data_IF_423651387424
#
_entry.id   IF_423651387424
#
_cell.length_a   1.000
_cell.length_b   1.000
_cell.length_c   1.000
_cell.angle_alpha   90.00
_cell.angle_beta   90.00
_cell.angle_gamma   90.00
#
_symmetry.space_group_name_H-M   'P 1'
#
loop_
_entity.id
_entity.type
_entity.pdbx_description
1 polymer ?
#
# COMPACT_ATOMS: atom_id res chain seq x y z
N UNK A 1 52.37 -32.15 45.63
CA UNK A 1 51.19 -32.56 45.50
C UNK A 1 50.15 -31.32 45.32
N UNK A 2 49.66 -31.44 44.10
CA UNK A 2 48.46 -30.57 43.47
C UNK A 2 48.45 -29.28 43.50
N UNK A 3 48.90 -29.02 42.11
CA UNK A 3 48.70 -27.40 41.60
C UNK A 3 47.11 -27.71 41.09
N UNK A 4 46.61 -26.01 41.62
CA UNK A 4 45.04 -25.27 40.77
C UNK A 4 45.25 -24.15 41.77
N UNK A 5 46.14 -22.54 40.87
CA UNK A 5 45.61 -22.47 39.74
C UNK A 5 44.74 -22.48 39.48
N UNK A 6 43.77 -21.46 39.43
CA UNK A 6 42.57 -21.03 38.29
C UNK A 6 41.51 -19.99 38.60
N UNK A 7 41.60 -19.75 39.97
CA UNK A 7 40.68 -18.18 40.23
C UNK A 7 40.70 -17.04 39.24
N UNK A 8 39.61 -16.13 38.60
CA UNK A 8 39.87 -16.03 37.62
C UNK A 8 40.64 -15.87 36.04
N UNK A 9 40.61 -15.96 35.08
CA UNK A 9 39.69 -14.85 34.15
C UNK A 9 38.27 -15.49 33.18
N UNK A 10 36.85 -15.32 34.09
CA UNK A 10 36.08 -15.68 33.13
C UNK A 10 35.60 -14.38 32.72
N UNK A 11 35.47 -13.26 33.70
CA UNK A 11 35.53 -11.73 32.97
C UNK A 11 36.41 -11.13 31.68
N UNK A 12 37.31 -11.62 31.82
CA UNK A 12 37.81 -11.22 30.39
C UNK A 12 38.36 -12.00 29.05
N UNK A 13 37.98 -13.75 29.00
CA UNK A 13 37.09 -14.27 28.45
C UNK A 13 36.12 -13.68 27.89
N UNK A 14 35.11 -13.17 27.77
CA UNK A 14 33.90 -12.72 27.72
C UNK A 14 34.60 -11.19 26.96
N UNK A 15 35.22 -10.94 27.06
CA UNK A 15 35.94 -9.92 26.39
C UNK A 15 36.58 -9.83 24.90
N UNK A 16 36.66 -11.06 24.82
CA UNK A 16 38.24 -11.55 23.84
C UNK A 16 37.40 -12.46 22.85
N UNK A 17 36.06 -12.42 22.79
CA UNK A 17 35.80 -12.72 21.46
C UNK A 17 35.40 -12.01 20.85
N UNK A 18 35.28 -12.11 19.51
CA UNK A 18 35.20 -11.27 18.37
C UNK A 18 33.58 -11.43 17.86
N UNK A 19 32.97 -9.59 18.18
CA UNK A 19 31.52 -9.80 17.65
C UNK A 19 30.99 -9.89 16.89
N UNK A 20 31.50 -10.68 16.10
CA UNK A 20 31.50 -11.29 14.55
C UNK A 20 31.00 -12.69 14.96
N UNK A 21 30.70 -13.34 16.31
CA UNK A 21 30.05 -14.35 16.08
C UNK A 21 28.93 -13.76 16.45
N UNK A 22 27.93 -13.13 15.33
CA UNK A 22 26.63 -12.39 15.53
C UNK A 22 25.70 -14.03 15.88
N UNK A 23 25.26 -12.94 16.93
CA UNK A 23 24.03 -14.01 17.86
C UNK A 23 23.08 -14.86 16.77
N UNK A 24 22.71 -15.76 17.27
CA UNK A 24 21.31 -16.82 17.24
C UNK A 24 20.18 -15.62 16.57
N UNK A 25 19.70 -14.80 15.60
CA UNK A 25 19.04 -13.95 15.45
C UNK A 25 17.46 -14.90 15.91
N UNK A 26 17.52 -13.51 16.89
CA UNK A 26 16.31 -14.02 17.75
C UNK A 26 14.84 -13.91 16.83
N UNK A 27 14.07 -15.37 16.48
CA UNK A 27 12.75 -14.94 15.76
C UNK A 27 11.66 -13.97 16.64
N UNK A 28 12.61 -12.96 17.02
CA UNK A 28 11.14 -11.73 17.84
C UNK A 28 11.51 -10.42 16.65
N UNK A 29 12.84 -10.36 16.18
CA UNK A 29 12.89 -9.50 15.33
C UNK A 29 12.18 -9.57 13.79
N UNK A 30 11.92 -10.52 13.51
CA UNK A 30 11.31 -10.85 12.15
C UNK A 30 9.74 -10.47 12.55
N UNK A 31 9.08 -11.27 13.47
CA UNK A 31 7.56 -10.53 14.05
C UNK A 31 7.43 -9.43 13.98
N UNK A 32 8.19 -8.68 14.43
CA UNK A 32 8.16 -6.96 14.73
C UNK A 32 8.54 -6.58 13.35
N UNK A 33 9.08 -7.61 12.56
CA UNK A 33 9.26 -6.58 11.08
C UNK A 33 8.30 -6.41 10.13
N UNK A 34 7.55 -8.33 10.23
CA UNK A 34 6.62 -8.90 9.67
C UNK A 34 5.19 -7.97 9.96
N UNK A 35 5.20 -7.12 10.69
CA UNK A 35 3.98 -6.48 11.48
C UNK A 35 3.95 -5.55 11.23
N UNK A 36 5.38 -4.37 11.08
CA UNK A 36 5.19 -3.07 10.46
C UNK A 36 5.19 -3.25 9.08
N UNK A 37 5.47 -4.30 8.34
CA UNK A 37 5.16 -4.26 6.96
C UNK A 37 4.21 -4.47 6.98
N UNK A 38 3.03 -5.49 7.53
CA UNK A 38 1.39 -5.48 7.38
C UNK A 38 0.80 -3.83 7.60
N UNK A 39 1.30 -3.23 8.85
CA UNK A 39 0.94 -1.56 8.56
C UNK A 39 0.48 -0.81 7.88
N UNK A 40 2.32 -0.77 7.14
CA UNK A 40 2.80 -0.06 5.71
C UNK A 40 1.98 -0.35 5.03
N UNK A 41 1.39 -1.64 4.48
CA UNK A 41 0.62 -1.88 3.22
C UNK A 41 -0.89 -1.74 3.72
N UNK A 42 -1.32 -1.64 4.87
CA UNK A 42 -2.25 -1.30 5.44
C UNK A 42 -2.68 0.45 4.94
N UNK A 43 -2.25 1.00 5.25
CA UNK A 43 -1.96 2.60 5.17
C UNK A 43 -1.94 3.28 3.58
N UNK A 44 -0.95 2.10 2.85
CA UNK A 44 -1.25 2.20 1.25
C UNK A 44 -2.36 1.70 0.91
N UNK A 45 -2.89 1.10 1.14
CA UNK A 45 -4.32 0.31 0.83
C UNK A 45 -5.46 1.63 1.15
N UNK A 46 -5.28 2.20 2.45
CA UNK A 46 -6.18 3.40 2.80
C UNK A 46 -6.21 4.68 1.81
N UNK A 47 -5.15 4.90 1.48
CA UNK A 47 -4.84 6.27 0.80
C UNK A 47 -5.00 5.72 -0.36
N UNK A 48 -5.09 4.39 -1.29
CA UNK A 48 -5.36 4.14 -2.23
C UNK A 48 -6.76 4.33 -2.32
N UNK A 49 -7.46 4.08 -1.33
CA UNK A 49 -9.09 4.01 -1.48
C UNK A 49 -9.44 5.34 -1.40
N UNK A 50 -8.77 6.17 -0.58
CA UNK A 50 -9.23 7.48 -0.25
C UNK A 50 -8.80 8.14 -2.12
N UNK A 51 -7.98 7.78 -2.51
CA UNK A 51 -7.85 8.51 -3.91
C UNK A 51 -8.88 7.82 -4.65
N UNK A 52 -9.19 6.75 -4.79
CA UNK A 52 -10.24 6.20 -5.37
C UNK A 52 -11.81 6.94 -4.85
N UNK A 53 -11.83 7.49 -4.04
CA UNK A 53 -13.36 7.51 -3.44
C UNK A 53 -13.18 9.30 -3.95
N UNK A 54 -12.12 9.85 -4.17
CA UNK A 54 -12.12 11.13 -4.59
C UNK A 54 -12.58 10.86 -6.35
N UNK A 55 -12.07 10.10 -6.97
CA UNK A 55 -11.88 10.02 -8.08
C UNK A 55 -13.74 9.60 -8.34
N UNK A 56 -14.38 9.12 -7.89
CA UNK A 56 -15.79 8.82 -7.60
C UNK A 56 -16.71 9.93 -7.84
N UNK A 57 -16.18 11.01 -6.75
CA UNK A 57 -16.77 12.75 -6.84
C UNK A 57 -16.76 12.71 -8.47
N UNK A 58 -15.69 12.43 -9.23
CA UNK A 58 -16.08 12.87 -10.60
C UNK A 58 -17.00 12.06 -11.59
N UNK A 59 -17.84 11.32 -11.02
CA UNK A 59 -18.60 10.53 -11.45
C UNK A 59 -19.48 10.98 -13.06
N UNK A 60 -19.79 12.19 -12.95
CA UNK A 60 -20.67 13.34 -13.42
C UNK A 60 -19.78 13.92 -14.72
N UNK A 61 -18.53 14.27 -14.51
CA UNK A 61 -17.94 14.87 -15.69
C UNK A 61 -17.76 14.43 -17.13
N UNK A 62 -17.98 15.17 -17.58
CA UNK A 62 -17.72 15.17 -19.31
C UNK A 62 -16.90 14.68 -19.79
N UNK A 63 -16.91 13.22 -20.37
CA UNK A 63 -15.46 12.60 -20.99
C UNK A 63 -16.01 13.07 -22.69
N UNK A 64 -14.47 13.33 -22.84
CA UNK A 64 -14.52 12.97 -24.36
C UNK A 64 -15.43 11.89 -25.20
N UNK A 65 -15.25 10.07 -24.32
CA UNK A 65 -16.06 9.18 -25.38
C UNK A 65 -16.86 8.75 -24.09
N UNK A 66 -17.78 8.30 -24.53
CA UNK A 66 -18.84 7.26 -23.43
C UNK A 66 -17.89 6.27 -23.09
N UNK A 67 -17.09 5.45 -23.63
CA UNK A 67 -16.19 4.36 -23.00
C UNK A 67 -14.86 5.02 -22.23
N UNK A 68 -14.56 6.14 -22.35
CA UNK A 68 -13.86 6.65 -21.08
C UNK A 68 -14.36 6.75 -19.96
N UNK A 69 -15.59 7.19 -20.07
CA UNK A 69 -16.63 7.69 -18.50
C UNK A 69 -16.44 6.30 -17.90
N UNK A 70 -17.14 5.06 -18.82
CA UNK A 70 -17.39 3.84 -18.12
C UNK A 70 -16.41 3.56 -17.54
N UNK A 71 -15.37 3.12 -18.66
CA UNK A 71 -13.95 2.32 -17.96
C UNK A 71 -13.20 3.57 -16.46
N UNK A 72 -13.70 4.60 -16.60
CA UNK A 72 -13.11 5.74 -15.47
C UNK A 72 -13.97 5.10 -13.99
N UNK A 73 -15.38 5.24 -14.28
CA UNK A 73 -16.16 4.73 -13.32
C UNK A 73 -16.05 3.17 -12.95
N UNK A 74 -15.67 2.02 -13.78
CA UNK A 74 -15.73 0.85 -13.25
C UNK A 74 -14.43 1.41 -12.48
N UNK A 75 -12.85 1.63 -13.18
CA UNK A 75 -11.47 1.42 -12.20
C UNK A 75 -11.96 1.86 -11.06
N UNK A 76 -12.69 3.48 -11.03
CA UNK A 76 -12.54 3.99 -9.64
C UNK A 76 -12.94 3.06 -8.78
N UNK A 77 -14.05 2.67 -8.93
CA UNK A 77 -15.23 1.72 -7.77
C UNK A 77 -14.38 0.49 -7.49
N UNK A 78 -13.63 -0.09 -8.38
CA UNK A 78 -12.53 -1.47 -8.00
C UNK A 78 -11.51 -0.81 -7.22
N UNK A 79 -10.89 0.42 -7.31
CA UNK A 79 -10.00 1.38 -6.66
C UNK A 79 -10.32 1.34 -5.40
N UNK A 80 -11.80 1.98 -5.03
CA UNK A 80 -12.32 2.02 -3.84
C UNK A 80 -12.24 0.59 -2.91
N UNK A 81 -12.67 -0.33 -3.82
CA UNK A 81 -13.31 -1.58 -3.20
C UNK A 81 -12.60 -2.47 -2.88
N UNK A 82 -11.36 -2.73 -3.83
CA UNK A 82 -10.61 -3.54 -3.70
C UNK A 82 -9.46 -3.90 -2.74
N UNK A 83 -8.93 -2.45 -2.08
CA UNK A 83 -8.25 -2.21 -0.95
C UNK A 83 -8.44 -3.16 0.23
N UNK A 84 -9.23 -2.65 0.28
CA UNK A 84 -9.89 -3.29 2.19
C UNK A 84 -10.40 -4.44 2.16
N UNK A 85 -10.99 -5.70 1.23
CA UNK A 85 -10.34 -6.66 0.96
C UNK A 85 -9.91 -7.26 1.25
N UNK A 86 -8.43 -7.01 0.89
CA UNK A 86 -7.17 -7.90 1.71
C UNK A 86 -6.85 -7.76 3.17
N UNK A 87 -7.24 -6.80 3.83
CA UNK A 87 -6.96 -6.50 5.33
C UNK A 87 -8.21 -7.92 6.21
N UNK A 88 -9.73 -7.32 5.60
CA UNK A 88 -10.64 -7.91 6.12
C UNK A 88 -10.19 -9.53 5.84
N UNK A 89 -10.22 -10.10 4.51
CA UNK A 89 -10.15 -11.48 4.28
C UNK A 89 -8.68 -12.02 5.14
N UNK A 90 -7.69 -11.32 5.49
CA UNK A 90 -6.17 -11.95 6.60
C UNK A 90 -6.82 -11.76 7.98
N UNK A 91 -7.63 -10.82 8.19
CA UNK A 91 -8.03 -10.91 9.67
C UNK A 91 -9.34 -12.12 9.86
N UNK A 92 -10.62 -12.46 9.29
CA UNK A 92 -11.33 -13.19 9.18
C UNK A 92 -10.30 -14.79 8.84
N UNK A 93 -9.40 -14.87 8.41
CA UNK A 93 -8.79 -15.96 8.05
C UNK A 93 -8.03 -16.49 9.36
N UNK A 94 -7.84 -15.17 10.39
CA UNK A 94 -7.00 -15.79 11.38
C UNK A 94 -7.81 -15.88 12.66
N UNK A 95 -9.11 -15.26 12.36
CA UNK A 95 -10.62 -15.29 13.34
C UNK A 95 -11.03 -16.37 12.99
N UNK A 96 -11.45 -17.25 11.89
CA UNK A 96 -11.81 -18.65 11.51
C UNK A 96 -11.14 -19.49 11.15
N UNK A 97 -11.38 -21.27 11.52
CA UNK A 97 -10.40 -22.12 11.28
C UNK A 97 -11.09 -22.81 9.70
N UNK A 98 -10.66 -22.66 8.51
CA UNK A 98 -10.92 -23.15 7.21
C UNK A 98 -10.28 -24.42 6.84
N UNK A 99 -11.28 -25.26 5.99
CA UNK A 99 -10.11 -25.93 5.40
C UNK A 99 -8.89 -25.60 4.52
N UNK A 100 -8.09 -26.70 4.50
CA UNK A 100 -6.55 -25.94 3.25
C UNK A 100 -6.89 -26.26 2.01
N UNK A 101 -7.95 -26.66 1.56
CA UNK A 101 -8.76 -26.16 -0.16
C UNK A 101 -9.46 -24.73 0.08
N UNK A 102 -10.03 -24.10 1.01
CA UNK A 102 -10.46 -22.66 1.25
C UNK A 102 -9.69 -21.87 1.43
N UNK A 103 -8.23 -22.60 2.08
CA UNK A 103 -7.12 -21.75 1.99
C UNK A 103 -6.34 -21.16 0.78
N UNK A 104 -6.74 -22.09 0.20
CA UNK A 104 -5.73 -22.47 -1.43
C UNK A 104 -6.38 -21.56 -2.00
N UNK A 105 -7.74 -21.55 -2.15
CA UNK A 105 -8.74 -20.61 -2.81
C UNK A 105 -8.71 -19.32 -2.81
N UNK A 106 -8.64 -19.25 -1.49
CA UNK A 106 -8.35 -17.96 -0.97
C UNK A 106 -7.25 -16.95 -1.21
N UNK A 107 -6.24 -17.48 -1.33
CA UNK A 107 -4.58 -17.35 -1.34
C UNK A 107 -4.76 -16.97 -2.72
N UNK A 108 -5.32 -17.67 -3.60
CA UNK A 108 -5.24 -17.85 -5.28
C UNK A 108 -5.90 -15.89 -5.61
N UNK A 109 -7.25 -15.75 -4.66
CA UNK A 109 -8.40 -15.08 -5.17
C UNK A 109 -7.62 -13.65 -4.85
N UNK A 110 -6.86 -13.79 -3.86
CA UNK A 110 -6.03 -12.28 -3.26
C UNK A 110 -4.74 -12.47 -4.09
N UNK A 111 -3.96 -13.07 -4.64
CA UNK A 111 -3.35 -12.76 -5.58
C UNK A 111 -3.99 -12.13 -6.74
N UNK A 112 -4.62 -12.67 -7.42
CA UNK A 112 -6.02 -12.02 -8.71
C UNK A 112 -6.03 -11.02 -8.53
N UNK A 113 -6.91 -10.33 -7.26
CA UNK A 113 -7.08 -9.28 -6.66
C UNK A 113 -6.01 -8.12 -6.68
N UNK A 114 -4.91 -8.61 -6.45
CA UNK A 114 -3.42 -7.69 -6.46
C UNK A 114 -3.25 -7.22 -7.86
N UNK A 115 -3.58 -8.19 -8.94
CA UNK A 115 -3.24 -8.47 -10.15
C UNK A 115 -4.03 -7.31 -10.93
N UNK A 116 -5.48 -7.52 -10.58
CA UNK A 116 -6.16 -6.89 -11.07
C UNK A 116 -6.36 -5.34 -11.12
N UNK A 117 -5.57 -5.11 -9.05
CA UNK A 117 -5.55 -4.00 -8.53
C UNK A 117 -4.56 -3.03 -9.44
N UNK A 118 -3.24 -3.47 -9.65
CA UNK A 118 -2.19 -3.15 -10.61
C UNK A 118 -2.10 -2.31 -11.83
N UNK A 119 -3.36 -3.42 -12.64
CA UNK A 119 -3.47 -2.68 -13.64
C UNK A 119 -5.06 -1.82 -13.62
N UNK A 120 -5.53 -1.53 -12.83
CA UNK A 120 -6.38 -0.61 -12.21
C UNK A 120 -5.59 0.85 -12.20
N UNK A 121 -4.19 0.59 -11.07
CA UNK A 121 -3.63 1.88 -11.02
C UNK A 121 -2.88 2.19 -11.98
N UNK A 122 -2.51 1.26 -12.62
CA UNK A 122 -2.12 2.15 -13.97
C UNK A 122 -2.66 2.87 -15.24
N UNK A 123 -3.97 1.95 -14.94
CA UNK A 123 -4.99 2.40 -15.87
C UNK A 123 -5.46 3.93 -15.80
N UNK A 124 -5.75 4.00 -14.25
CA UNK A 124 -6.08 5.27 -13.69
C UNK A 124 -5.36 6.52 -14.18
N UNK A 125 -4.01 6.23 -14.15
CA UNK A 125 -2.77 6.85 -13.87
C UNK A 125 -3.22 7.66 -15.64
N UNK A 126 -2.90 6.85 -16.33
CA UNK A 126 -3.59 7.09 -17.85
C UNK A 126 -4.83 7.75 -17.70
N UNK A 127 -5.92 7.74 -17.54
CA UNK A 127 -7.13 8.45 -17.73
C UNK A 127 -7.10 9.79 -17.00
N UNK A 128 -6.05 9.72 -15.95
CA UNK A 128 -5.91 11.38 -15.34
C UNK A 128 -5.73 12.07 -16.67
N UNK A 129 -4.34 11.27 -16.92
CA UNK A 129 -3.05 12.37 -18.10
C UNK A 129 -4.16 12.71 -19.67
N UNK A 130 -5.40 11.81 -19.64
CA UNK A 130 -6.30 11.80 -20.75
C UNK A 130 -7.18 12.92 -20.67
N UNK A 131 -7.64 13.07 -19.49
CA UNK A 131 -8.29 13.95 -19.27
C UNK A 131 -7.83 15.33 -18.87
N UNK A 132 -6.97 15.54 -18.98
CA UNK A 132 -5.97 16.99 -18.21
C UNK A 132 -5.72 17.85 -20.11
N UNK A 133 -5.38 16.82 -20.67
CA UNK A 133 -5.65 16.94 -22.31
C UNK A 133 -6.27 17.46 -22.88
N UNK A 134 -7.47 17.18 -22.80
CA UNK A 134 -8.58 17.66 -23.06
C UNK A 134 -9.72 18.19 -22.38
N UNK A 135 -8.82 19.46 -21.45
CA UNK A 135 -9.50 20.33 -20.40
C UNK A 135 -10.20 21.58 -21.62
N UNK A 136 -11.47 22.02 -20.68
CA UNK A 136 -12.33 22.65 -21.80
C UNK A 136 -12.02 23.79 -22.03
N UNK A 137 -12.09 24.56 -23.16
CA UNK A 137 -11.13 25.71 -23.45
C UNK A 137 -11.67 26.71 -22.81
N UNK A 138 -12.36 27.05 -21.48
CA UNK A 138 -12.75 28.15 -20.78
C UNK A 138 -11.46 27.88 -19.67
N UNK A 139 -10.70 27.08 -19.09
CA UNK A 139 -9.58 27.11 -18.85
C UNK A 139 -8.48 28.16 -19.12
N UNK A 140 -8.66 28.00 -20.15
CA UNK A 140 -7.64 29.01 -21.42
C UNK A 140 -8.15 30.21 -21.35
N UNK A 141 -9.67 30.99 -21.14
CA UNK A 141 -10.15 31.93 -20.50
C UNK A 141 -9.17 32.70 -19.46
N UNK A 142 -8.32 33.69 -20.16
CA UNK A 142 -7.93 34.48 -19.31
C UNK A 142 -8.70 34.90 -17.63
N UNK A 143 -8.81 34.13 -16.83
CA UNK A 143 -9.49 35.10 -15.68
C UNK A 143 -8.92 36.49 -15.32
N UNK A 144 -9.93 37.35 -15.49
CA UNK A 144 -9.41 38.83 -15.79
C UNK A 144 -9.00 39.56 -14.10
N UNK A 145 -7.96 39.12 -13.98
CA UNK A 145 -7.35 39.53 -12.27
C UNK A 145 -7.19 41.10 -12.41
N UNK A 146 -7.14 41.46 -13.47
CA UNK A 146 -7.29 42.71 -13.74
C UNK A 146 -8.13 43.87 -13.00
N UNK A 147 -9.09 42.78 -13.08
CA UNK A 147 -10.46 43.72 -12.60
C UNK A 147 -10.71 43.68 -11.00
N UNK A 148 -10.09 42.82 -10.31
CA UNK A 148 -10.08 42.24 -9.05
C UNK A 148 -8.26 42.95 -8.51
N UNK A 149 -7.17 43.92 -8.90
CA UNK A 149 -6.87 44.66 -8.83
C UNK A 149 -7.39 45.70 -8.34
N UNK A 150 -7.30 46.72 -7.07
CA UNK A 150 -8.23 47.72 -6.71
C UNK A 150 -7.33 48.44 -7.81
N UNK A 151 -7.55 49.36 -8.80
CA UNK A 151 -6.53 50.80 -8.85
C UNK A 151 -6.61 51.07 -7.59
N UNK A 152 -5.34 51.41 -7.65
CA UNK A 152 -4.74 52.37 -7.05
C UNK A 152 -3.94 53.76 -7.05
#
# INVERSE_FOLDING_TARGET
>A
SKRTKNELPELQFRKNVPAFFGGFHKPEENRDSSTLVFLVLSMEMLIGALFGSIHCIAWTFQFPTTVERELWQVISLCMTIAPPIIPLTTLAAVAFPYSNIVNFFMKAFVILVILIYVVARLSMSVLVFVLLRDLPTGVFEDVQWSKYIPHV
#
